data_IF_540877598151
#
_entry.id   IF_540877598151
#
_cell.length_a   1.000
_cell.length_b   1.000
_cell.length_c   1.000
_cell.angle_alpha   90.00
_cell.angle_beta   90.00
_cell.angle_gamma   90.00
#
_symmetry.space_group_name_H-M   'P 1'
#
loop_
_entity.id
_entity.type
_entity.pdbx_description
1 polymer ?
#
# COMPACT_ATOMS: atom_id res chain seq x y z
N UNK A 1 85.71 -22.42 4.67
CA UNK A 1 86.01 -20.70 4.20
C UNK A 1 84.47 -20.73 3.00
N UNK A 2 83.52 -19.89 3.14
CA UNK A 2 82.85 -19.71 2.35
C UNK A 2 82.00 -20.34 2.43
N UNK A 3 80.23 -20.31 2.07
CA UNK A 3 79.15 -19.70 1.94
C UNK A 3 78.08 -20.39 1.51
N UNK A 4 76.92 -20.31 2.53
CA UNK A 4 75.70 -19.88 1.78
C UNK A 4 74.79 -20.09 3.21
N UNK A 5 73.92 -18.93 3.75
CA UNK A 5 72.89 -18.64 4.29
C UNK A 5 71.55 -19.19 3.69
N UNK A 6 70.70 -19.59 3.94
CA UNK A 6 69.48 -19.97 3.63
C UNK A 6 68.13 -19.75 4.51
N UNK A 7 68.02 -18.03 3.90
CA UNK A 7 66.91 -17.28 4.90
C UNK A 7 65.59 -17.89 4.79
N UNK A 8 64.73 -18.08 5.57
CA UNK A 8 63.57 -18.70 5.78
C UNK A 8 62.51 -18.07 5.97
N UNK A 9 61.90 -16.87 5.30
CA UNK A 9 61.05 -16.07 5.47
C UNK A 9 59.62 -16.64 6.05
N UNK A 10 59.22 -16.07 6.85
CA UNK A 10 58.19 -16.52 7.47
C UNK A 10 57.18 -15.29 7.46
N UNK A 11 56.27 -16.08 6.24
CA UNK A 11 55.00 -15.67 6.16
C UNK A 11 53.75 -15.37 7.34
N UNK A 12 53.91 -14.68 8.05
CA UNK A 12 52.92 -14.10 9.17
C UNK A 12 51.42 -14.21 8.66
N UNK A 13 50.51 -15.29 8.76
CA UNK A 13 49.23 -14.97 7.74
C UNK A 13 48.35 -14.52 9.28
N UNK A 14 47.84 -12.92 9.11
CA UNK A 14 47.23 -11.97 9.52
C UNK A 14 45.84 -12.57 9.48
N UNK A 15 45.32 -13.35 10.53
CA UNK A 15 43.75 -13.94 10.56
C UNK A 15 43.16 -12.25 10.90
N UNK A 16 42.52 -11.76 10.60
CA UNK A 16 41.97 -10.94 9.84
C UNK A 16 40.50 -11.42 10.86
N UNK A 17 40.16 -11.40 11.79
CA UNK A 17 38.62 -11.45 12.13
C UNK A 17 37.70 -10.66 12.01
N UNK A 18 36.49 -10.77 10.73
CA UNK A 18 35.85 -9.71 10.91
C UNK A 18 34.58 -9.73 11.55
N UNK A 19 34.42 -8.86 12.67
CA UNK A 19 33.31 -8.64 13.59
C UNK A 19 32.08 -8.67 12.34
N UNK A 20 31.18 -9.96 12.48
CA UNK A 20 29.93 -9.52 11.32
C UNK A 20 29.43 -9.24 12.56
N UNK A 21 28.67 -7.59 12.25
CA UNK A 21 27.99 -6.86 13.18
C UNK A 21 26.69 -7.70 13.03
N UNK A 22 25.40 -7.69 14.29
CA UNK A 22 23.99 -8.32 14.03
C UNK A 22 23.18 -7.48 12.92
N UNK A 23 22.93 -8.29 11.86
CA UNK A 23 22.41 -7.90 10.70
C UNK A 23 20.43 -7.43 11.46
N UNK A 24 20.26 -6.43 11.42
CA UNK A 24 18.92 -6.28 11.92
C UNK A 24 18.13 -6.64 11.07
N UNK A 25 17.65 -7.48 11.33
CA UNK A 25 16.18 -8.37 9.92
C UNK A 25 15.32 -7.23 10.38
N UNK A 26 15.07 -6.31 9.27
CA UNK A 26 13.94 -5.36 9.45
C UNK A 26 12.92 -6.71 9.06
N UNK A 27 11.84 -6.37 10.12
CA UNK A 27 10.73 -7.29 9.97
C UNK A 27 9.85 -7.02 8.33
N UNK A 28 10.07 -8.23 7.80
CA UNK A 28 9.41 -8.46 6.57
C UNK A 28 8.19 -7.35 6.01
N UNK A 29 8.03 -6.44 5.34
CA UNK A 29 7.08 -5.45 5.08
C UNK A 29 5.78 -5.99 5.36
N UNK A 30 4.98 -5.61 6.29
CA UNK A 30 3.56 -6.43 6.06
C UNK A 30 2.50 -5.79 5.02
N UNK A 31 2.17 -6.69 4.37
CA UNK A 31 1.01 -6.54 3.54
C UNK A 31 1.41 -5.35 1.98
N UNK A 32 1.37 -6.52 1.02
CA UNK A 32 1.44 -6.45 -0.22
C UNK A 32 0.13 -5.50 -1.28
N UNK A 33 -0.64 -5.48 -0.20
CA UNK A 33 -2.01 -5.60 -1.51
C UNK A 33 -3.01 -4.33 -0.87
N UNK A 34 -3.62 -3.82 -1.60
CA UNK A 34 -4.72 -2.79 -1.39
C UNK A 34 -5.71 -3.32 -1.59
N UNK A 35 -6.94 -3.24 -0.18
CA UNK A 35 -7.73 -3.36 0.13
C UNK A 35 -9.28 -2.63 -0.08
N UNK A 36 -10.25 -2.09 -0.65
CA UNK A 36 -11.55 -1.33 -0.21
C UNK A 36 -11.94 -2.12 0.93
N UNK A 37 -12.01 -1.43 1.88
CA UNK A 37 -12.92 -1.95 3.26
C UNK A 37 -14.22 -1.64 3.44
N UNK A 38 -15.19 -2.00 3.80
CA UNK A 38 -16.35 -1.72 4.38
C UNK A 38 -16.78 -2.44 5.66
N UNK A 39 -17.33 -1.70 6.50
CA UNK A 39 -18.04 -2.06 7.80
C UNK A 39 -18.85 -3.51 7.47
N UNK A 40 -19.07 -4.53 8.66
CA UNK A 40 -20.05 -5.07 8.89
C UNK A 40 -21.11 -5.30 9.14
N UNK A 41 -22.35 -4.61 8.78
CA UNK A 41 -23.32 -4.14 9.57
C UNK A 41 -24.33 -5.07 10.34
N UNK A 42 -23.94 -6.19 10.34
CA UNK A 42 -24.93 -7.44 10.03
C UNK A 42 -24.81 -7.33 11.80
N UNK A 43 -25.85 -7.51 12.65
CA UNK A 43 -26.20 -7.61 13.98
C UNK A 43 -26.16 -9.22 14.81
N UNK A 44 -25.30 -9.74 15.00
CA UNK A 44 -24.64 -10.81 15.62
C UNK A 44 -24.03 -11.42 16.68
N UNK A 45 -23.51 -12.49 17.15
CA UNK A 45 -22.82 -12.80 18.13
C UNK A 45 -21.01 -12.36 17.50
N UNK A 46 -20.56 -11.76 17.94
CA UNK A 46 -18.92 -11.85 17.67
C UNK A 46 -18.09 -12.82 17.82
N UNK A 47 -17.56 -13.51 17.11
CA UNK A 47 -16.58 -13.17 15.95
C UNK A 47 -17.22 -13.13 14.74
N UNK A 48 -18.49 -13.55 14.12
CA UNK A 48 -18.90 -14.05 12.96
C UNK A 48 -19.92 -12.35 12.35
N UNK A 49 -19.80 -11.17 12.98
CA UNK A 49 -19.94 -10.37 12.22
C UNK A 49 -19.50 -9.22 13.27
N UNK A 50 -19.60 -7.85 12.85
CA UNK A 50 -19.18 -6.71 13.51
C UNK A 50 -17.93 -6.47 13.01
N UNK A 51 -16.84 -7.36 12.25
CA UNK A 51 -15.62 -7.25 11.57
C UNK A 51 -15.65 -5.83 10.51
N UNK A 52 -15.37 -6.51 9.17
CA UNK A 52 -15.03 -5.69 7.58
C UNK A 52 -15.37 -6.52 6.82
N UNK A 53 -15.89 -6.15 5.38
CA UNK A 53 -16.05 -6.71 4.13
C UNK A 53 -14.72 -6.13 3.38
N UNK A 54 -13.82 -6.94 3.05
CA UNK A 54 -12.47 -6.65 2.39
C UNK A 54 -12.87 -7.25 1.07
N UNK A 55 -12.81 -6.34 0.00
CA UNK A 55 -12.09 -6.69 -1.62
C UNK A 55 -10.81 -6.18 -2.21
N UNK A 56 -9.92 -6.78 -2.31
CA UNK A 56 -9.13 -6.78 -3.16
C UNK A 56 -8.71 -5.81 -4.00
N UNK A 57 -8.27 -4.34 -4.49
CA UNK A 57 -8.33 -3.42 -5.32
C UNK A 57 -8.43 -3.74 -6.12
N UNK A 58 -8.63 -3.62 -7.26
CA UNK A 58 -8.22 -3.55 -8.74
C UNK A 58 -9.11 -4.80 -9.38
N UNK A 59 -9.74 -6.26 -8.63
CA UNK A 59 -9.96 -7.44 -8.93
C UNK A 59 -11.08 -7.60 -8.53
N UNK A 60 -11.82 -8.55 -9.72
CA UNK A 60 -12.69 -8.47 -9.83
C UNK A 60 -13.51 -9.94 -7.77
N UNK A 61 -12.54 -10.33 -7.85
CA UNK A 61 -12.60 -11.87 -6.69
C UNK A 61 -11.16 -11.20 -5.31
N UNK A 62 -11.30 -11.86 -4.80
CA UNK A 62 -11.06 -11.80 -3.28
C UNK A 62 -10.83 -13.50 -2.86
N UNK A 63 -9.19 -13.68 -2.66
CA UNK A 63 -9.37 -14.77 -2.22
C UNK A 63 -9.28 -15.17 -0.38
N UNK A 64 -10.60 -15.70 -0.07
CA UNK A 64 -10.96 -15.29 1.44
C UNK A 64 -10.05 -16.60 2.18
N UNK A 65 -10.42 -16.44 4.11
CA UNK A 65 -9.72 -17.29 4.23
C UNK A 65 -10.28 -18.86 4.34
N UNK A 66 -11.08 -19.34 4.11
CA UNK A 66 -11.70 -20.30 3.27
C UNK A 66 -11.34 -21.05 1.94
N UNK A 67 -10.30 -20.06 1.47
CA UNK A 67 -9.78 -20.38 0.61
C UNK A 67 -10.33 -19.92 -1.14
N UNK A 68 -11.59 -19.79 -0.81
CA UNK A 68 -12.42 -19.58 -1.67
C UNK A 68 -12.49 -18.08 -2.49
N UNK A 69 -13.02 -17.66 -3.42
CA UNK A 69 -13.18 -16.40 -4.37
C UNK A 69 -14.51 -15.93 -4.54
N UNK A 70 -14.50 -14.83 -3.90
CA UNK A 70 -15.44 -14.12 -3.84
C UNK A 70 -15.39 -12.49 -4.09
N UNK A 71 -16.30 -11.69 -4.26
CA UNK A 71 -16.16 -10.55 -4.36
C UNK A 71 -15.48 -9.83 -3.27
N UNK A 72 -16.08 -10.33 -1.75
CA UNK A 72 -15.50 -9.94 -1.05
C UNK A 72 -15.35 -10.79 0.26
N UNK A 73 -14.52 -10.53 1.08
CA UNK A 73 -14.05 -11.73 2.21
C UNK A 73 -14.49 -10.65 3.50
N UNK A 74 -15.23 -11.57 4.29
CA UNK A 74 -15.21 -11.53 5.77
C UNK A 74 -14.11 -11.33 6.04
N UNK A 75 -13.94 -10.48 7.50
CA UNK A 75 -12.84 -10.73 8.39
C UNK A 75 -13.16 -9.85 9.56
N UNK A 76 -12.68 -11.01 10.43
CA UNK A 76 -13.51 -10.74 11.67
C UNK A 76 -12.87 -9.62 12.91
N UNK A 77 -11.69 -9.23 12.50
CA UNK A 77 -11.07 -8.17 13.06
C UNK A 77 -9.90 -7.63 12.57
N UNK A 78 -9.32 -6.56 12.67
CA UNK A 78 -8.51 -5.35 12.01
C UNK A 78 -7.74 -5.30 13.24
N UNK A 79 -6.14 -5.44 12.95
CA UNK A 79 -4.70 -5.64 13.93
C UNK A 79 -3.62 -4.84 12.60
N UNK A 80 -3.02 -4.03 14.24
CA UNK A 80 -1.74 -3.10 13.21
C UNK A 80 -0.45 -4.71 12.88
N UNK A 81 0.65 -3.69 12.68
CA UNK A 81 1.87 -5.20 11.65
C UNK A 81 2.26 -5.94 13.96
N UNK A 82 1.73 -5.84 14.72
CA UNK A 82 2.66 -5.82 16.30
C UNK A 82 1.13 -6.67 16.53
N UNK A 83 -0.05 -6.66 15.73
CA UNK A 83 -1.06 -7.89 16.09
C UNK A 83 -1.84 -7.66 17.33
N UNK A 84 -1.98 -6.01 17.45
CA UNK A 84 -2.36 -5.03 17.93
C UNK A 84 -3.55 -4.58 17.26
N UNK A 85 -5.15 -4.63 18.67
CA UNK A 85 -5.96 -3.72 17.89
C UNK A 85 -5.75 -2.47 17.20
N UNK A 86 -6.37 -1.89 16.26
CA UNK A 86 -5.93 -0.70 15.74
C UNK A 86 -6.74 0.50 16.48
N UNK A 87 -6.07 1.60 17.34
CA UNK A 87 -6.24 2.55 17.75
C UNK A 87 -7.31 3.47 17.41
N UNK A 88 -7.46 3.22 15.71
CA UNK A 88 -8.26 3.80 14.59
C UNK A 88 -9.27 3.20 13.93
N UNK A 89 -10.61 3.21 13.99
CA UNK A 89 -11.54 1.96 12.93
C UNK A 89 -11.03 2.53 12.22
N UNK A 90 -11.40 1.46 11.32
CA UNK A 90 -11.03 1.67 9.22
C UNK A 90 -12.68 2.29 9.25
N UNK A 91 -12.51 3.91 8.46
CA UNK A 91 -13.31 4.21 7.45
C UNK A 91 -14.39 3.36 6.93
N UNK A 92 -15.02 3.76 6.57
CA UNK A 92 -16.30 2.95 5.78
C UNK A 92 -15.59 3.35 3.92
N UNK A 93 -15.53 2.53 3.10
CA UNK A 93 -14.73 2.76 1.85
C UNK A 93 -13.52 3.16 1.98
N UNK A 94 -12.49 2.91 2.77
CA UNK A 94 -11.13 3.19 3.00
C UNK A 94 -10.17 2.11 2.12
N UNK A 95 -9.41 2.51 1.90
CA UNK A 95 -8.52 1.80 1.29
C UNK A 95 -7.56 1.52 2.34
N UNK A 96 -7.07 0.06 2.73
CA UNK A 96 -5.73 -0.12 3.27
C UNK A 96 -4.89 -1.07 2.83
N UNK A 97 -3.69 -1.31 3.21
CA UNK A 97 -2.34 -1.74 2.73
C UNK A 97 -2.41 -2.89 3.80
N UNK A 98 -2.22 -4.50 3.30
CA UNK A 98 -2.63 -5.10 4.23
C UNK A 98 -2.52 -6.49 4.07
N UNK A 99 -2.37 -7.25 4.90
CA UNK A 99 -2.62 -8.92 4.71
C UNK A 99 -3.17 -9.56 5.18
N UNK A 100 -4.08 -10.23 4.31
CA UNK A 100 -5.65 -11.19 4.65
C UNK A 100 -4.82 -12.67 5.09
N UNK A 101 -5.27 -12.69 6.87
CA UNK A 101 -4.49 -14.04 6.82
C UNK A 101 -6.16 -14.84 7.25
N UNK A 102 -5.87 -16.26 7.70
CA UNK A 102 -6.45 -17.01 8.39
C UNK A 102 -6.08 -17.31 9.88
N UNK A 103 -6.89 -16.65 11.17
CA UNK A 103 -7.05 -17.23 12.04
C UNK A 103 -7.94 -18.17 13.04
N UNK A 104 -7.49 -19.18 13.74
CA UNK A 104 -8.07 -19.59 14.44
C UNK A 104 -8.85 -18.94 15.51
N UNK A 105 -10.22 -19.03 15.32
CA UNK A 105 -10.96 -18.61 16.79
C UNK A 105 -11.45 -19.82 17.57
N UNK A 106 -11.42 -19.89 18.82
CA UNK A 106 -12.24 -20.56 19.53
C UNK A 106 -13.45 -20.90 19.97
N UNK A 107 -14.02 -21.57 19.19
CA UNK A 107 -15.52 -22.45 19.03
C UNK A 107 -16.23 -21.45 18.15
N UNK A 108 -15.38 -21.18 17.08
CA UNK A 108 -15.88 -20.50 15.82
C UNK A 108 -15.00 -20.79 14.50
N UNK A 109 -13.86 -21.54 14.77
CA UNK A 109 -13.23 -22.24 13.67
C UNK A 109 -12.22 -20.97 13.41
N UNK A 110 -11.68 -20.83 11.67
CA UNK A 110 -10.98 -20.07 11.13
C UNK A 110 -11.94 -18.85 10.03
N UNK A 111 -11.58 -17.65 10.84
CA UNK A 111 -12.03 -16.66 10.19
C UNK A 111 -10.72 -16.05 9.38
N UNK A 112 -11.01 -14.78 8.68
CA UNK A 112 -10.19 -13.91 8.44
C UNK A 112 -10.14 -12.35 9.35
N UNK A 113 -8.84 -12.58 9.27
CA UNK A 113 -7.82 -11.01 9.86
C UNK A 113 -6.71 -10.57 9.09
N UNK A 114 -7.47 -9.22 9.58
CA UNK A 114 -6.63 -7.78 8.31
C UNK A 114 -5.28 -7.67 9.14
N UNK A 115 -4.60 -7.98 8.58
CA UNK A 115 -2.94 -7.49 9.30
C UNK A 115 -2.83 -6.44 8.77
N UNK A 116 -3.06 -4.37 9.31
CA UNK A 116 -3.03 -3.66 8.26
C UNK A 116 -1.58 -3.19 8.94
N UNK A 117 -0.95 -2.61 7.37
CA UNK A 117 0.01 -1.74 7.41
C UNK A 117 -0.30 -0.25 7.67
N UNK A 118 -1.12 0.20 6.47
CA UNK A 118 -1.82 1.39 6.40
C UNK A 118 -3.50 1.41 5.93
N UNK A 119 -3.49 3.12 6.46
CA UNK A 119 -5.13 3.30 6.21
C UNK A 119 -5.07 4.39 5.61
N UNK A 120 -6.11 4.55 4.02
CA UNK A 120 -6.37 5.16 3.47
C UNK A 120 -7.67 6.25 3.48
N UNK A 121 -8.07 6.81 4.10
CA UNK A 121 -9.43 7.84 4.41
C UNK A 121 -9.77 8.23 2.75
N UNK A 122 -11.19 7.69 2.18
CA UNK A 122 -11.90 8.26 1.27
C UNK A 122 -12.10 9.87 1.62
N UNK A 123 -11.50 10.46 0.61
CA UNK A 123 -12.54 12.37 0.29
C UNK A 123 -13.21 12.07 -1.08
N UNK A 124 -14.40 13.19 -0.93
CA UNK A 124 -14.45 13.64 -2.16
C UNK A 124 -16.00 12.10 -2.42
N UNK A 125 -16.69 12.13 -3.60
CA UNK A 125 -17.44 11.32 -4.12
C UNK A 125 -16.88 9.91 -4.84
N UNK A 126 -18.06 9.24 -4.94
CA UNK A 126 -17.97 7.83 -4.88
C UNK A 126 -16.59 6.89 -5.81
N UNK A 127 -16.36 6.11 -5.34
CA UNK A 127 -14.76 5.63 -6.28
C UNK A 127 -15.50 5.36 -7.41
N UNK A 128 -14.76 5.14 -8.61
CA UNK A 128 -15.23 5.00 -10.10
C UNK A 128 -13.90 4.83 -10.89
N UNK A 129 -14.16 3.87 -11.79
CA UNK A 129 -12.78 3.49 -12.03
C UNK A 129 -11.73 2.55 -11.19
N UNK A 130 -10.57 2.57 -11.76
CA UNK A 130 -9.25 1.83 -11.06
C UNK A 130 -8.42 2.49 -9.64
N UNK A 131 -7.72 1.96 -9.12
CA UNK A 131 -7.34 2.21 -7.80
C UNK A 131 -6.04 2.43 -8.57
N UNK A 132 -5.37 4.04 -8.04
CA UNK A 132 -4.05 4.11 -8.83
C UNK A 132 -3.16 5.03 -7.04
N UNK A 133 -1.81 4.56 -6.56
CA UNK A 133 -0.94 5.55 -6.42
C UNK A 133 -0.61 6.23 -7.09
N UNK A 134 -0.77 7.87 -7.25
CA UNK A 134 -0.06 8.56 -7.81
C UNK A 134 0.88 9.50 -7.35
N UNK A 135 2.03 9.90 -7.68
CA UNK A 135 2.94 10.71 -7.57
C UNK A 135 3.70 11.79 -8.24
N UNK A 136 4.43 12.66 -7.94
CA UNK A 136 4.91 13.46 -8.90
C UNK A 136 6.16 13.10 -9.14
N UNK A 137 6.37 12.55 -10.45
CA UNK A 137 7.96 12.76 -11.40
C UNK A 137 8.85 13.75 -11.32
N UNK A 138 8.67 14.77 -11.09
CA UNK A 138 9.60 16.05 -10.93
C UNK A 138 9.86 16.79 -11.83
N UNK A 139 9.31 16.44 -13.12
CA UNK A 139 9.34 16.74 -14.35
C UNK A 139 8.31 18.25 -14.33
N UNK A 140 9.11 18.89 -15.19
CA UNK A 140 8.90 20.52 -15.38
C UNK A 140 8.93 21.02 -17.10
N UNK A 141 8.07 21.50 -17.33
CA UNK A 141 8.57 21.73 -18.66
C UNK A 141 8.19 22.61 -19.40
N UNK A 142 8.76 23.56 -20.50
CA UNK A 142 8.66 24.86 -20.89
C UNK A 142 7.09 24.65 -21.80
N UNK A 143 6.92 23.70 -22.24
CA UNK A 143 5.87 23.70 -22.75
C UNK A 143 4.79 22.59 -22.97
N UNK A 144 3.67 22.55 -22.92
CA UNK A 144 2.61 21.36 -22.24
C UNK A 144 2.38 20.67 -23.90
N UNK A 145 2.27 18.81 -23.38
CA UNK A 145 1.27 18.69 -22.29
C UNK A 145 2.96 17.85 -21.47
N UNK A 146 3.08 18.22 -20.51
CA UNK A 146 3.72 17.97 -19.65
C UNK A 146 3.83 16.75 -18.23
N UNK A 147 4.36 15.74 -19.05
CA UNK A 147 4.06 14.17 -18.39
C UNK A 147 4.91 13.96 -16.78
N UNK A 148 4.23 14.21 -16.16
CA UNK A 148 4.83 15.07 -14.35
C UNK A 148 4.00 13.94 -13.61
N UNK A 149 2.95 13.38 -13.96
CA UNK A 149 2.09 12.44 -12.80
C UNK A 149 2.38 11.15 -13.07
N UNK A 150 3.20 10.39 -12.20
CA UNK A 150 3.11 9.06 -12.48
C UNK A 150 2.07 8.24 -11.97
N UNK A 151 1.39 7.20 -12.36
CA UNK A 151 0.25 6.60 -12.07
C UNK A 151 0.57 4.94 -11.39
N UNK A 152 0.72 4.15 -10.67
CA UNK A 152 0.99 2.99 -10.35
C UNK A 152 -0.73 2.23 -10.53
N UNK A 153 -1.27 1.16 -11.02
CA UNK A 153 -2.24 0.85 -10.70
C UNK A 153 -2.05 -0.35 -9.25
N UNK A 154 -2.84 -0.10 -8.77
CA UNK A 154 -2.93 -0.48 -7.26
C UNK A 154 -2.97 -2.48 -7.64
N UNK A 155 -2.80 -2.80 -6.22
CA UNK A 155 -2.50 -4.71 -6.91
C UNK A 155 -2.57 -5.46 -8.63
N UNK A 156 -1.70 -4.25 -9.15
CA UNK A 156 -1.07 -4.85 -10.88
C UNK A 156 0.22 -4.28 -10.79
N UNK A 157 0.76 -4.42 -12.47
CA UNK A 157 1.83 -3.81 -12.56
C UNK A 157 1.57 -2.67 -13.80
N UNK A 158 0.72 -2.53 -13.83
CA UNK A 158 0.43 -1.77 -15.01
C UNK A 158 1.13 -0.04 -14.55
N UNK A 159 1.43 0.78 -15.44
CA UNK A 159 2.12 1.86 -14.51
C UNK A 159 2.18 2.79 -16.02
N UNK A 160 1.26 4.23 -15.83
CA UNK A 160 1.58 5.06 -16.57
C UNK A 160 1.71 6.45 -16.29
N UNK A 161 1.55 7.19 -17.22
CA UNK A 161 2.22 8.62 -16.82
C UNK A 161 1.01 9.70 -17.86
N UNK A 162 0.74 10.41 -16.77
CA UNK A 162 -0.07 11.92 -17.06
C UNK A 162 0.35 13.13 -17.08
N UNK A 163 0.08 13.54 -18.19
CA UNK A 163 0.08 15.39 -17.91
C UNK A 163 -0.42 16.37 -16.84
N UNK A 164 -1.65 15.85 -16.56
CA UNK A 164 -2.23 16.37 -15.47
C UNK A 164 -3.29 15.60 -15.04
N UNK A 165 -3.81 16.15 -13.86
CA UNK A 165 -4.57 15.46 -12.61
C UNK A 165 -5.73 16.43 -12.47
N UNK A 166 -7.10 15.84 -12.68
CA UNK A 166 -8.49 16.29 -12.90
C UNK A 166 -8.71 16.15 -11.36
N UNK A 167 -9.23 16.62 -10.27
CA UNK A 167 -9.34 16.29 -9.15
C UNK A 167 -10.51 16.81 -8.78
N UNK A 168 -11.11 17.79 -9.52
CA UNK A 168 -12.29 18.75 -9.78
C UNK A 168 -13.67 17.90 -9.40
N UNK A 169 -13.83 16.66 -9.85
CA UNK A 169 -14.92 15.69 -9.89
C UNK A 169 -15.00 15.23 -8.06
N UNK A 170 -13.84 15.41 -6.84
CA UNK A 170 -13.77 14.95 -6.11
C UNK A 170 -14.60 15.91 -5.22
N UNK A 171 -15.01 17.43 -5.82
CA UNK A 171 -15.52 18.36 -4.67
C UNK A 171 -14.63 18.60 -3.65
N UNK A 172 -13.47 18.56 -3.72
CA UNK A 172 -12.07 19.35 -2.93
C UNK A 172 -11.59 20.30 -3.48
N UNK A 173 -11.27 21.42 -2.44
CA UNK A 173 -10.34 22.56 -3.03
C UNK A 173 -8.98 22.18 -3.39
N UNK A 174 -8.02 22.44 -4.60
CA UNK A 174 -7.47 21.70 -5.42
C UNK A 174 -6.06 22.49 -4.54
N UNK A 175 -5.74 23.10 -3.85
CA UNK A 175 -4.71 23.40 -3.27
C UNK A 175 -3.97 22.27 -2.43
N UNK A 176 -5.15 22.52 -1.56
CA UNK A 176 -4.62 20.87 -0.12
C UNK A 176 -4.38 19.73 -1.18
N UNK A 177 -4.57 19.09 -2.13
CA UNK A 177 -4.35 18.59 -2.75
C UNK A 177 -3.42 18.04 -3.91
N UNK A 178 -3.37 19.08 -4.03
CA UNK A 178 -1.92 19.37 -4.84
C UNK A 178 -0.30 19.49 -4.21
N UNK A 179 -0.71 19.53 -2.73
CA UNK A 179 0.45 18.86 -1.80
C UNK A 179 0.49 17.50 -1.88
N UNK A 180 -0.74 16.97 -1.13
CA UNK A 180 -0.56 15.40 -1.11
C UNK A 180 -0.17 14.80 -2.57
N UNK A 181 0.14 15.13 -3.68
CA UNK A 181 0.75 14.36 -4.92
C UNK A 181 2.28 14.60 -4.67
N UNK A 182 2.39 15.53 -4.11
CA UNK A 182 3.91 15.76 -3.86
C UNK A 182 4.34 15.36 -2.58
N UNK A 183 4.15 14.30 -1.74
CA UNK A 183 4.12 14.11 -0.57
C UNK A 183 5.01 12.67 -0.73
N UNK A 184 6.20 11.95 -0.54
CA UNK A 184 6.99 11.58 -0.97
C UNK A 184 6.33 9.68 -1.09
N UNK A 185 5.35 9.82 0.07
CA UNK A 185 4.19 8.02 -0.17
C UNK A 185 3.50 8.30 -1.46
N UNK A 186 2.94 9.12 -2.04
CA UNK A 186 2.03 10.03 -2.84
C UNK A 186 0.59 9.74 -2.28
N UNK A 187 -0.34 9.85 -3.50
CA UNK A 187 -1.58 9.85 -3.32
C UNK A 187 -2.60 9.06 -3.63
N UNK A 188 -3.03 8.12 -3.04
CA UNK A 188 -4.26 7.12 -3.69
C UNK A 188 -5.50 7.74 -4.22
N UNK A 189 -5.44 7.01 -5.01
CA UNK A 189 -6.88 7.81 -6.06
C UNK A 189 -8.11 6.51 -6.70
N UNK A 190 -9.07 6.77 -7.08
CA UNK A 190 -9.89 6.45 -7.70
C UNK A 190 -10.35 6.83 -9.07
N UNK A 191 -10.12 6.69 -10.69
CA UNK A 191 -10.37 7.36 -11.57
C UNK A 191 -10.63 6.87 -12.29
N UNK A 192 -10.34 7.37 -13.77
CA UNK A 192 -10.38 7.27 -15.36
C UNK A 192 -9.13 8.20 -16.25
N UNK A 193 -8.57 7.67 -17.00
CA UNK A 193 -7.41 8.24 -18.06
C UNK A 193 -8.41 8.35 -18.86
N UNK A 194 -8.20 10.01 -19.56
CA UNK A 194 -8.96 10.46 -20.98
C UNK A 194 -7.77 11.26 -21.35
N UNK A 195 -7.62 11.47 -23.21
CA UNK A 195 -6.70 11.98 -23.67
C UNK A 195 -7.18 13.76 -24.26
N UNK A 196 -6.19 14.30 -24.18
CA UNK A 196 -6.58 15.93 -24.63
C UNK A 196 -6.00 16.33 -25.95
N UNK A 197 -7.13 17.07 -26.63
CA UNK A 197 -6.41 17.39 -28.18
C UNK A 197 -5.25 17.62 -28.50
N UNK A 198 -4.34 18.50 -27.26
CA UNK A 198 -2.84 18.52 -27.59
C UNK A 198 -2.16 17.37 -27.38
N UNK A 199 -2.88 16.50 -27.30
CA UNK A 199 -2.03 14.72 -27.47
C UNK A 199 -1.43 14.34 -26.03
N UNK A 200 -2.01 15.06 -25.08
CA UNK A 200 -1.81 15.53 -23.49
C UNK A 200 -2.81 13.87 -22.83
N UNK A 201 -2.71 13.24 -21.78
CA UNK A 201 -3.22 12.49 -20.91
C UNK A 201 -3.43 12.79 -19.23
N UNK A 202 -4.96 13.24 -19.36
CA UNK A 202 -5.36 13.63 -17.64
C UNK A 202 -6.16 12.18 -17.29
N UNK A 203 -5.23 12.15 -15.87
CA UNK A 203 -5.89 11.58 -14.47
C UNK A 203 -7.36 12.01 -14.08
N UNK A 204 -8.32 11.86 -14.51
CA UNK A 204 -9.55 12.63 -13.88
C UNK A 204 -10.36 11.66 -12.29
N UNK A 205 -9.82 11.85 -11.29
CA UNK A 205 -9.90 11.29 -10.12
C UNK A 205 -11.56 11.99 -9.55
N UNK A 206 -12.35 10.97 -9.06
CA UNK A 206 -13.32 10.63 -9.04
C UNK A 206 -13.62 10.23 -7.47
N UNK A 207 -12.52 9.93 -6.63
CA UNK A 207 -12.14 10.01 -5.22
C UNK A 207 -10.66 9.59 -5.37
N UNK A 208 -10.01 10.63 -4.01
CA UNK A 208 -8.78 10.23 -3.29
C UNK A 208 -9.04 9.67 -2.72
N UNK A 209 -7.88 9.60 -1.56
CA UNK A 209 -7.52 8.75 -0.14
C UNK A 209 -6.19 9.36 0.34
N UNK A 210 -6.83 9.62 1.62
CA UNK A 210 -5.38 10.46 2.03
C UNK A 210 -5.28 9.62 3.28
N UNK A 211 -3.37 9.76 3.28
CA UNK A 211 -3.18 8.49 4.56
C UNK A 211 -3.62 9.16 6.05
N UNK A 212 -3.92 8.14 6.59
CA UNK A 212 -4.12 8.38 7.96
C UNK A 212 -3.27 8.69 8.91
N UNK A 213 -3.13 9.17 9.77
CA UNK A 213 -1.87 8.97 10.89
C UNK A 213 -1.45 7.71 11.04
N UNK A 214 -0.45 6.90 11.25
CA UNK A 214 0.11 5.62 11.39
C UNK A 214 -1.00 5.06 12.66
N UNK A 215 -1.84 4.13 12.78
CA UNK A 215 -2.48 3.56 13.25
C UNK A 215 -1.17 3.02 14.56
N UNK A 216 -0.96 3.75 15.86
CA UNK A 216 -0.39 3.33 16.92
C UNK A 216 -1.17 2.46 17.77
N UNK A 217 -0.35 1.32 18.34
CA UNK A 217 -1.39 1.06 19.39
C UNK A 217 -0.97 1.83 20.45
#
# INVERSE_FOLDING_TARGET
MTCRAMVVALFSFGAVLGLAGPASSDPAAVGSSFYVVRGDPRLCPSPLCGGYWVALANRARTRCSDGALRPRCYVAKSVDEARRPLSVNVPEEALVRAEHEAQEFPSFGKLGVLLVAEVWKPVGGPAKGDFYRLRDTGVRCIRAPCFSVRAARLNGRARFTFSDLDLKPTGTSNDDLALAVLDPQGLLAAGKASTTEDGGRVFRATRIYLRAAKPRA
#
